data_IF_889399010520
#
_entry.id   IF_889399010520
#
_cell.length_a   1.000
_cell.length_b   1.000
_cell.length_c   1.000
_cell.angle_alpha   90.00
_cell.angle_beta   90.00
_cell.angle_gamma   90.00
#
_symmetry.space_group_name_H-M   'P 1'
#
loop_
_entity.id
_entity.type
_entity.pdbx_description
1 polymer ?
#
# COMPACT_ATOMS: atom_id res chain seq x y z
N UNK A 1 -3.98 15.34 22.71
CA UNK A 1 -4.97 14.62 22.07
C UNK A 1 -4.96 14.48 20.44
N UNK A 2 -3.98 13.38 20.28
CA UNK A 2 -3.56 13.03 18.91
C UNK A 2 -4.10 11.99 18.62
N UNK A 3 -4.07 11.25 17.02
CA UNK A 3 -5.21 10.91 16.29
C UNK A 3 -4.75 9.43 16.54
N UNK A 4 -5.98 8.59 16.03
CA UNK A 4 -6.13 7.14 16.89
C UNK A 4 -5.60 7.03 14.81
N UNK A 5 -4.45 6.55 14.62
CA UNK A 5 -4.27 5.28 13.41
C UNK A 5 -2.86 4.42 13.87
N UNK A 6 -3.37 3.71 14.84
CA UNK A 6 -1.83 2.93 15.14
C UNK A 6 -0.51 1.90 13.82
N UNK A 7 -1.28 1.76 12.72
CA UNK A 7 -1.07 1.67 11.92
C UNK A 7 -1.04 2.48 10.62
N UNK A 8 -0.30 2.68 10.29
CA UNK A 8 -0.20 3.25 8.40
C UNK A 8 -0.79 3.01 7.53
N UNK A 9 -1.65 2.03 7.55
CA UNK A 9 -2.33 0.96 6.89
C UNK A 9 -3.72 1.20 6.54
N UNK A 10 -4.13 1.54 5.49
CA UNK A 10 -5.79 1.38 4.70
C UNK A 10 -5.70 0.88 3.91
N UNK A 11 -6.56 0.07 4.07
CA UNK A 11 -7.48 -0.71 2.72
C UNK A 11 -8.47 -0.08 2.14
N UNK A 12 -8.41 -0.16 0.93
CA UNK A 12 -8.64 0.51 -0.51
C UNK A 12 -8.98 -0.03 -1.62
N UNK A 13 -9.98 -0.01 -2.38
CA UNK A 13 -9.65 -1.00 -3.88
C UNK A 13 -8.62 -0.53 -4.87
N UNK A 14 -8.53 -1.45 -5.11
CA UNK A 14 -7.22 -1.31 -6.35
C UNK A 14 -7.71 -0.07 -7.55
N UNK A 15 -9.17 -0.25 -7.58
CA UNK A 15 -9.69 0.46 -8.83
C UNK A 15 -10.11 2.05 -8.73
N UNK A 16 -10.37 2.21 -6.80
CA UNK A 16 -10.20 3.99 -6.39
C UNK A 16 -8.94 4.17 -6.48
N UNK A 17 -7.96 3.37 -6.21
CA UNK A 17 -6.57 3.92 -6.29
C UNK A 17 -6.50 4.46 -7.64
N UNK A 18 -6.85 3.48 -8.68
CA UNK A 18 -6.86 3.73 -10.21
C UNK A 18 -7.32 4.89 -10.42
N UNK A 19 -8.30 4.90 -10.03
CA UNK A 19 -9.33 6.03 -10.59
C UNK A 19 -8.68 7.49 -10.03
N UNK A 20 -7.94 7.42 -8.68
CA UNK A 20 -6.94 8.82 -8.03
C UNK A 20 -5.83 9.20 -9.28
N UNK A 21 -5.42 8.09 -9.86
CA UNK A 21 -4.22 8.18 -10.97
C UNK A 21 -3.04 7.55 -9.91
N UNK A 22 -3.50 6.87 -8.91
CA UNK A 22 -1.89 5.84 -8.82
C UNK A 22 -1.90 5.17 -9.49
N UNK A 23 -0.31 5.13 -10.15
CA UNK A 23 0.55 4.25 -11.00
C UNK A 23 1.12 3.19 -10.45
N UNK A 24 0.58 2.38 -10.37
CA UNK A 24 0.52 0.58 -9.89
C UNK A 24 1.95 0.14 -10.37
N UNK A 25 2.42 0.84 -12.13
CA UNK A 25 3.66 0.07 -12.60
C UNK A 25 4.57 0.89 -12.37
N UNK A 26 4.60 1.69 -11.16
CA UNK A 26 5.66 2.95 -10.87
C UNK A 26 6.08 2.77 -9.54
N UNK A 27 7.18 1.99 -8.97
CA UNK A 27 7.52 0.91 -8.02
C UNK A 27 9.19 1.25 -7.71
N UNK A 28 9.52 1.90 -6.72
CA UNK A 28 11.40 1.98 -6.32
C UNK A 28 11.49 0.60 -5.67
N UNK A 29 11.06 -0.39 -4.96
CA UNK A 29 11.14 -1.41 -4.22
C UNK A 29 9.91 -2.30 -4.31
N UNK A 30 10.16 -3.32 -4.46
CA UNK A 30 9.46 -4.87 -4.07
C UNK A 30 9.64 -5.51 -3.59
N UNK A 31 8.56 -6.25 -1.71
CA UNK A 31 9.07 -6.97 -0.73
C UNK A 31 7.64 -7.70 -0.88
N UNK A 32 8.95 -8.80 -1.41
CA UNK A 32 7.98 -10.46 -1.02
C UNK A 32 7.99 -11.08 -0.29
N UNK A 33 7.16 -11.67 0.81
CA UNK A 33 6.81 -12.14 2.21
C UNK A 33 7.05 -13.32 1.60
N UNK A 34 7.31 -13.99 2.71
CA UNK A 34 7.52 -15.54 2.99
C UNK A 34 6.21 -16.29 2.92
N UNK A 35 5.30 -15.53 3.13
CA UNK A 35 3.94 -15.89 2.95
C UNK A 35 3.29 -15.80 1.26
N UNK A 36 3.75 -15.03 0.51
CA UNK A 36 3.35 -15.20 -1.11
C UNK A 36 2.95 -13.69 -1.14
N UNK A 37 2.95 -12.89 -0.17
CA UNK A 37 2.04 -11.77 -0.01
C UNK A 37 3.29 -10.68 -1.00
N UNK A 38 3.17 -10.20 -1.68
CA UNK A 38 4.49 -8.87 -2.67
C UNK A 38 3.32 -7.18 -2.22
N UNK A 39 4.48 -7.00 -0.99
CA UNK A 39 4.19 -5.27 -1.35
C UNK A 39 5.17 -4.81 -2.31
N UNK A 40 4.81 -3.89 -3.02
CA UNK A 40 4.98 -2.64 -3.93
C UNK A 40 5.30 -1.47 -3.06
N UNK A 41 6.63 -0.97 -2.98
CA UNK A 41 6.83 0.62 -2.97
C UNK A 41 7.35 1.50 -3.37
N UNK A 42 6.42 2.54 -3.76
CA UNK A 42 6.69 3.81 -4.11
C UNK A 42 7.42 4.83 -3.36
N UNK A 43 8.41 5.37 -2.99
CA UNK A 43 9.01 6.24 -2.01
C UNK A 43 8.18 6.13 -0.62
N UNK A 44 7.91 7.23 0.11
CA UNK A 44 7.20 6.53 1.38
C UNK A 44 5.73 5.54 1.36
N UNK A 45 5.47 5.27 0.48
CA UNK A 45 3.74 4.64 -0.17
C UNK A 45 3.61 3.56 -0.26
N UNK A 46 3.48 2.11 0.31
CA UNK A 46 3.76 0.81 -0.71
C UNK A 46 2.23 0.37 -0.49
N UNK A 47 1.77 -0.83 -1.20
CA UNK A 47 0.71 -1.48 -1.34
C UNK A 47 0.81 -2.92 -1.35
N UNK A 48 -0.19 -3.63 -1.15
CA UNK A 48 -0.23 -4.70 -1.04
C UNK A 48 -1.20 -5.51 -1.60
N UNK A 49 -1.58 -6.02 -2.83
CA UNK A 49 -2.70 -6.34 -3.35
C UNK A 49 -2.83 -7.40 -2.57
N UNK A 50 -4.38 -7.60 -2.35
CA UNK A 50 -5.14 -8.55 -1.45
C UNK A 50 -6.13 -9.29 -2.56
N UNK A 51 -6.67 -10.69 -2.00
CA UNK A 51 -7.26 -11.32 -2.37
C UNK A 51 -9.16 -10.77 -2.23
N UNK A 52 -9.97 -10.30 -3.11
CA UNK A 52 -10.83 -9.56 -3.90
C UNK A 52 -10.75 -7.88 -4.25
N UNK A 53 -9.66 -7.72 -5.27
CA UNK A 53 -9.03 -6.68 -5.93
C UNK A 53 -8.76 -5.05 -5.09
N UNK A 54 -8.68 -5.67 -3.68
CA UNK A 54 -8.47 -4.43 -2.89
C UNK A 54 -7.14 -4.68 -2.80
N UNK A 55 -6.69 -3.54 -2.29
CA UNK A 55 -4.99 -3.35 -1.76
C UNK A 55 -4.91 -2.49 -0.40
N UNK A 56 -4.12 -2.99 0.29
CA UNK A 56 -3.26 -2.53 1.64
C UNK A 56 -2.24 -1.45 1.29
N UNK A 57 -2.85 -0.33 1.33
CA UNK A 57 -2.07 0.63 1.02
C UNK A 57 -1.13 1.31 2.58
N UNK A 58 -0.12 1.52 2.42
CA UNK A 58 0.50 1.71 3.66
C UNK A 58 1.50 2.67 3.43
N UNK A 59 1.91 3.44 4.53
CA UNK A 59 2.82 5.05 4.47
C UNK A 59 3.86 4.16 5.75
N UNK A 60 5.30 4.71 4.75
CA UNK A 60 6.17 4.42 5.60
C UNK A 60 6.66 5.72 6.33
N UNK A 61 5.84 5.51 7.55
CA UNK A 61 6.71 7.22 8.61
C UNK A 61 7.86 6.53 8.56
N UNK A 62 8.91 8.22 7.89
CA UNK A 62 9.77 8.35 8.22
C UNK A 62 9.86 8.73 10.03
N UNK A 63 10.53 8.17 10.61
CA UNK A 63 11.14 7.96 12.25
C UNK A 63 10.96 9.89 12.75
#
# INVERSE_FOLDING_TARGET
MEAKNPTGKTKVKRSTLADKGFNFNYHTHTYATQKGSTYIFCYEYGYLALENDEVLLVKREER
#
